data_IF_764956933578
#
_entry.id   IF_764956933578
#
_cell.length_a   1.000
_cell.length_b   1.000
_cell.length_c   1.000
_cell.angle_alpha   90.00
_cell.angle_beta   90.00
_cell.angle_gamma   90.00
#
_symmetry.space_group_name_H-M   'P 1'
#
loop_
_entity.id
_entity.type
_entity.pdbx_description
1 polymer ?
#
# COMPACT_ATOMS: atom_id res chain seq x y z
N UNK A 1 -59.55 -30.25 5.54
CA UNK A 1 -59.08 -28.83 5.80
C UNK A 1 -57.39 -29.02 5.53
N UNK A 2 -57.00 -28.81 4.27
CA UNK A 2 -55.28 -28.58 4.32
C UNK A 2 -55.33 -27.23 4.29
N UNK A 3 -54.10 -26.71 4.96
CA UNK A 3 -53.78 -25.25 4.84
C UNK A 3 -52.45 -25.50 3.65
N UNK A 4 -52.21 -24.24 2.74
CA UNK A 4 -50.94 -24.35 2.26
C UNK A 4 -50.06 -23.84 2.63
N UNK A 5 -48.49 -24.46 2.93
CA UNK A 5 -47.70 -23.58 3.57
C UNK A 5 -47.22 -22.41 2.52
N UNK A 6 -47.15 -21.35 2.86
CA UNK A 6 -46.53 -20.39 2.10
C UNK A 6 -45.08 -20.02 1.96
N UNK A 7 -43.84 -21.16 1.51
CA UNK A 7 -42.97 -20.88 0.63
C UNK A 7 -42.30 -19.52 0.58
N UNK A 8 -41.91 -18.76 1.77
CA UNK A 8 -41.23 -17.54 1.25
C UNK A 8 -39.91 -17.90 0.85
N UNK A 9 -40.07 -17.41 -0.24
CA UNK A 9 -38.66 -17.05 -1.10
C UNK A 9 -37.91 -15.59 -0.82
N UNK A 10 -36.78 -16.20 0.09
CA UNK A 10 -36.29 -14.90 0.39
C UNK A 10 -34.86 -14.31 -0.22
N UNK A 11 -34.88 -13.78 -1.30
CA UNK A 11 -33.90 -13.46 -2.74
C UNK A 11 -33.02 -12.37 -1.44
N UNK A 12 -32.21 -13.49 -0.94
CA UNK A 12 -31.15 -12.31 -0.69
C UNK A 12 -30.02 -11.57 -1.35
N UNK A 13 -30.54 -10.58 -1.89
CA UNK A 13 -29.94 -9.38 -3.42
C UNK A 13 -28.52 -9.25 -2.53
N UNK A 14 -27.61 -9.81 -2.56
CA UNK A 14 -26.51 -9.67 -2.54
C UNK A 14 -26.16 -8.46 -3.25
N UNK A 15 -26.33 -7.66 -3.57
CA UNK A 15 -25.67 -6.35 -3.21
C UNK A 15 -24.18 -6.50 -3.55
N UNK A 16 -23.56 -7.26 -5.41
CA UNK A 16 -22.00 -7.06 -5.23
C UNK A 16 -21.56 -5.94 -4.89
N UNK A 17 -21.29 -5.47 -3.15
CA UNK A 17 -20.15 -4.38 -3.18
C UNK A 17 -18.32 -4.88 -3.03
N UNK A 18 -18.33 -4.60 -4.88
CA UNK A 18 -17.16 -5.43 -5.45
C UNK A 18 -16.24 -4.19 -4.90
N UNK A 19 -15.49 -4.86 -4.20
CA UNK A 19 -13.90 -4.66 -3.15
C UNK A 19 -13.35 -3.25 -4.08
N UNK A 20 -14.27 -1.98 -3.57
CA UNK A 20 -12.87 -1.06 -3.95
C UNK A 20 -11.54 -1.23 -3.87
N UNK A 21 -10.67 -0.66 -5.19
CA UNK A 21 -9.61 -0.84 -5.14
C UNK A 21 -9.11 0.55 -4.94
N UNK A 22 -8.13 -0.22 -3.84
CA UNK A 22 -7.49 1.58 -3.33
C UNK A 22 -6.12 1.68 -3.85
N UNK A 23 -5.45 2.51 -4.08
CA UNK A 23 -3.90 3.35 -4.16
C UNK A 23 -3.29 3.70 -3.29
N UNK A 24 -2.36 3.74 -3.33
CA UNK A 24 -1.64 4.17 -1.94
C UNK A 24 -1.60 5.36 -1.21
N UNK A 25 -1.80 6.66 -2.49
CA UNK A 25 -2.15 7.82 -2.66
C UNK A 25 -3.10 8.07 -1.80
N UNK A 26 -4.48 7.13 -1.81
CA UNK A 26 -5.53 7.16 -1.38
C UNK A 26 -5.61 7.00 -0.05
N UNK A 27 -4.60 6.84 0.80
CA UNK A 27 -4.32 6.35 2.16
C UNK A 27 -3.10 7.02 2.46
N UNK A 28 -1.94 7.43 2.47
CA UNK A 28 -1.28 8.31 2.46
C UNK A 28 -1.02 9.62 1.46
N UNK A 29 -0.59 10.82 2.06
CA UNK A 29 0.04 11.99 1.25
C UNK A 29 1.64 11.42 0.68
N UNK A 30 1.45 11.47 -0.04
CA UNK A 30 2.83 10.96 -1.14
C UNK A 30 3.56 12.16 -1.23
N UNK A 31 2.69 13.33 -1.88
CA UNK A 31 2.96 14.87 -2.27
C UNK A 31 3.47 15.30 -0.94
N UNK A 32 2.89 15.07 0.46
CA UNK A 32 3.99 15.60 1.76
C UNK A 32 4.86 14.46 2.17
N UNK A 33 5.85 13.53 0.98
CA UNK A 33 7.04 12.96 1.81
C UNK A 33 8.15 14.10 1.65
N UNK A 34 8.47 14.70 2.71
CA UNK A 34 9.53 15.61 2.79
C UNK A 34 10.94 14.71 2.38
N UNK A 35 11.20 13.91 2.10
CA UNK A 35 12.31 13.32 1.79
C UNK A 35 12.80 11.87 2.14
N UNK A 36 13.81 10.99 0.92
CA UNK A 36 13.43 9.24 1.68
C UNK A 36 15.11 9.40 0.73
N UNK A 37 15.47 8.27 1.97
CA UNK A 37 16.99 7.65 2.44
C UNK A 37 16.82 6.39 1.46
N UNK A 38 17.29 6.02 0.51
CA UNK A 38 17.34 4.43 0.14
C UNK A 38 18.47 3.51 0.76
N UNK A 39 18.24 2.46 1.74
CA UNK A 39 18.98 1.57 2.09
C UNK A 39 19.58 0.24 1.17
N UNK A 40 20.92 0.03 1.20
CA UNK A 40 20.53 -1.19 0.05
C UNK A 40 22.04 -1.76 -0.13
N UNK A 41 22.15 -2.77 -1.09
CA UNK A 41 24.16 -3.42 -1.06
C UNK A 41 24.79 -2.23 -1.64
N UNK A 42 24.96 -1.47 -1.65
CA UNK A 42 25.74 -0.35 -2.64
C UNK A 42 25.42 1.15 -1.37
N UNK A 43 24.93 1.24 -0.41
CA UNK A 43 25.13 2.03 0.73
C UNK A 43 23.79 2.67 1.07
N UNK A 44 23.94 3.65 1.35
CA UNK A 44 22.96 4.81 2.20
C UNK A 44 22.57 5.92 1.16
N UNK A 45 21.76 6.41 0.01
CA UNK A 45 21.44 7.34 -0.60
C UNK A 45 20.54 8.13 -0.53
N UNK A 46 20.31 9.18 0.23
CA UNK A 46 19.04 10.39 -0.29
C UNK A 46 18.61 10.65 -1.66
N UNK A 47 17.31 10.06 -1.85
CA UNK A 47 16.76 11.47 -3.39
C UNK A 47 17.12 12.48 -3.73
N UNK A 48 17.47 13.12 -4.55
CA UNK A 48 17.74 14.19 -5.04
C UNK A 48 15.99 14.73 -5.54
N UNK A 49 15.68 16.16 -5.42
CA UNK A 49 14.63 16.55 -5.69
C UNK A 49 13.94 16.07 -6.88
N UNK A 50 14.40 15.65 -7.85
CA UNK A 50 13.91 15.29 -9.38
C UNK A 50 13.46 13.83 -9.18
N UNK A 51 14.29 12.87 -8.59
CA UNK A 51 14.47 11.85 -7.82
C UNK A 51 13.05 11.43 -7.12
N UNK A 52 12.87 12.79 -5.79
CA UNK A 52 11.75 12.26 -5.14
C UNK A 52 10.56 12.64 -5.55
N UNK A 53 10.76 13.46 -6.78
CA UNK A 53 9.35 13.68 -7.45
C UNK A 53 8.75 12.44 -7.87
N UNK A 54 9.83 11.75 -8.56
CA UNK A 54 9.77 9.96 -9.33
C UNK A 54 9.16 9.65 -8.66
N UNK A 55 9.54 9.17 -7.76
CA UNK A 55 9.17 8.35 -6.44
C UNK A 55 7.93 8.04 -5.71
N UNK A 56 7.36 9.55 -5.33
CA UNK A 56 6.34 10.15 -5.09
C UNK A 56 5.09 9.46 -5.74
N UNK A 57 5.05 9.95 -7.53
CA UNK A 57 4.37 9.31 -8.21
C UNK A 57 4.53 7.93 -8.29
N UNK A 58 5.54 7.36 -8.07
CA UNK A 58 5.86 5.56 -8.25
C UNK A 58 4.83 5.13 -7.22
N UNK A 59 5.33 5.77 -6.03
CA UNK A 59 4.71 5.12 -5.01
C UNK A 59 2.89 5.67 -4.81
N UNK A 60 2.55 6.58 -5.15
CA UNK A 60 1.31 6.84 -5.11
C UNK A 60 -0.17 5.88 -5.49
N UNK A 61 0.72 5.25 -6.91
CA UNK A 61 0.23 4.57 -7.82
C UNK A 61 -0.04 2.87 -7.43
N UNK A 62 1.03 2.81 -6.04
CA UNK A 62 1.08 1.31 -6.09
C UNK A 62 -0.18 0.52 -5.76
N UNK A 63 -0.99 -0.65 -5.79
CA UNK A 63 -2.35 -0.87 -5.91
C UNK A 63 -1.84 -1.78 -4.31
N UNK A 64 -2.97 -1.59 -3.56
CA UNK A 64 -3.33 -2.46 -2.10
C UNK A 64 -3.92 -3.59 -2.09
N UNK A 65 -2.77 -4.70 -1.19
CA UNK A 65 -3.44 -6.36 -1.24
C UNK A 65 -3.74 -6.71 0.03
N UNK A 66 -5.01 -6.50 0.75
CA UNK A 66 -5.16 -6.59 1.81
C UNK A 66 -5.34 -8.23 2.25
N UNK A 67 -5.46 -8.93 1.59
CA UNK A 67 -4.93 -10.65 1.52
C UNK A 67 -3.37 -11.28 1.18
N UNK A 68 -2.90 -10.48 0.62
CA UNK A 68 -1.23 -10.56 0.35
C UNK A 68 -0.74 -11.28 1.85
N UNK A 69 0.12 -11.87 1.49
CA UNK A 69 1.10 -12.92 2.90
C UNK A 69 2.50 -13.00 2.43
N UNK A 70 3.36 -11.84 2.07
CA UNK A 70 4.43 -11.87 1.29
C UNK A 70 6.15 -11.78 2.43
N UNK A 71 6.84 -12.39 2.26
CA UNK A 71 8.22 -12.16 2.86
C UNK A 71 9.30 -11.31 1.96
N UNK A 72 9.21 -10.32 2.69
CA UNK A 72 9.92 -9.00 1.95
C UNK A 72 11.48 -9.35 1.94
N UNK A 73 12.13 -8.66 0.97
CA UNK A 73 13.61 -8.76 0.67
C UNK A 73 14.09 -7.41 1.79
N UNK A 74 15.55 -7.19 1.09
CA UNK A 74 16.35 -6.40 2.23
C UNK A 74 16.38 -4.72 1.74
N UNK A 75 16.26 -4.37 1.13
CA UNK A 75 15.78 -3.04 0.90
C UNK A 75 15.07 -2.27 1.59
N UNK A 76 15.72 -1.40 2.39
CA UNK A 76 14.60 -0.52 3.15
C UNK A 76 14.88 0.89 2.43
N UNK A 77 13.64 1.67 3.02
CA UNK A 77 13.76 3.13 2.60
C UNK A 77 13.48 3.98 3.90
N UNK A 78 14.01 4.86 4.14
CA UNK A 78 13.40 5.52 5.37
C UNK A 78 13.07 6.92 4.71
N UNK A 79 11.63 6.40 4.50
CA UNK A 79 10.10 7.53 4.50
C UNK A 79 10.28 8.81 5.73
N UNK A 80 10.50 10.46 4.94
CA UNK A 80 10.36 11.18 6.13
C UNK A 80 9.10 12.23 5.57
N UNK A 81 7.70 12.13 6.48
CA UNK A 81 6.34 12.56 6.37
C UNK A 81 6.20 13.29 7.77
N UNK A 82 6.09 14.92 7.47
CA UNK A 82 5.84 15.43 8.57
C UNK A 82 6.55 15.49 9.86
N UNK A 83 7.98 14.91 9.23
CA UNK A 83 8.71 15.54 9.85
C UNK A 83 9.24 14.02 10.99
N UNK A 84 8.16 13.09 10.49
CA UNK A 84 8.86 11.27 11.23
C UNK A 84 9.08 10.70 10.09
N UNK A 85 10.21 9.37 10.63
CA UNK A 85 10.39 8.63 9.95
C UNK A 85 9.95 7.18 9.98
N UNK A 86 9.48 6.76 8.24
CA UNK A 86 8.88 5.40 8.44
C UNK A 86 9.97 4.62 7.71
N UNK A 87 10.34 3.26 8.42
CA UNK A 87 10.55 2.40 7.43
C UNK A 87 9.76 1.78 6.55
N UNK A 88 10.12 1.83 5.61
CA UNK A 88 9.34 0.88 4.55
C UNK A 88 10.23 -0.48 3.60
N UNK A 89 9.84 -1.62 3.75
CA UNK A 89 10.73 -2.86 3.25
C UNK A 89 10.31 -3.16 1.70
N UNK A 90 11.22 -3.59 0.60
CA UNK A 90 10.81 -4.12 -0.42
C UNK A 90 11.87 -5.27 -0.80
N UNK A 91 11.88 -5.43 -1.97
CA UNK A 91 12.31 -6.82 -2.93
C UNK A 91 12.97 -5.89 -3.77
N UNK A 92 14.26 -6.29 -3.95
CA UNK A 92 15.64 -5.37 -4.86
C UNK A 92 15.40 -5.52 -6.46
N UNK A 93 14.34 -6.27 -6.94
CA UNK A 93 13.80 -6.75 -8.00
C UNK A 93 12.05 -7.38 -7.36
N UNK A 94 11.29 -6.27 -7.69
CA UNK A 94 10.19 -6.57 -6.94
C UNK A 94 8.75 -5.77 -7.67
N UNK A 95 7.92 -6.46 -7.34
CA UNK A 95 6.29 -5.97 -7.52
C UNK A 95 5.85 -4.95 -5.53
N UNK A 96 6.27 -5.80 -5.37
CA UNK A 96 5.63 -5.42 -3.66
C UNK A 96 6.60 -5.12 -2.88
N UNK A 97 5.83 -3.97 -1.99
CA UNK A 97 6.53 -3.07 -1.12
C UNK A 97 5.72 -3.50 0.58
N UNK A 98 6.25 -3.29 1.58
CA UNK A 98 5.45 -3.48 2.90
C UNK A 98 5.96 -2.43 3.60
N UNK A 99 4.98 -2.17 3.90
CA UNK A 99 4.34 -0.90 4.90
C UNK A 99 3.88 -1.03 6.45
N UNK A 100 4.35 -0.02 7.37
CA UNK A 100 3.30 -0.01 8.70
C UNK A 100 2.39 0.65 8.23
N UNK A 101 1.51 0.37 9.09
CA UNK A 101 0.10 0.47 8.91
C UNK A 101 -0.10 2.16 9.82
N UNK A 102 1.31 2.71 10.23
CA UNK A 102 1.30 4.09 11.01
C UNK A 102 1.73 5.00 9.62
N UNK A 103 2.34 4.92 8.79
CA UNK A 103 2.18 5.49 7.43
C UNK A 103 0.57 5.99 6.87
N UNK A 104 -0.19 5.40 7.00
CA UNK A 104 -1.66 5.89 6.19
C UNK A 104 -1.95 7.11 7.35
N UNK A 105 -2.45 8.57 6.54
CA UNK A 105 -2.69 9.04 6.88
C UNK A 105 -4.55 9.41 7.31
N UNK A 106 -4.21 10.27 8.32
CA UNK A 106 -5.72 9.87 9.24
C UNK A 106 -6.90 10.59 8.06
N UNK A 107 -6.76 10.46 7.09
CA UNK A 107 -8.35 10.73 6.47
C UNK A 107 -8.81 9.49 6.40
N UNK A 108 -8.43 8.38 7.13
CA UNK A 108 -8.90 7.02 6.87
C UNK A 108 -10.35 7.02 8.23
N UNK A 109 -10.74 8.25 8.45
CA UNK A 109 -12.38 8.16 9.11
C UNK A 109 -13.39 6.98 8.14
N UNK A 110 -13.57 6.58 7.10
CA UNK A 110 -14.41 6.34 5.98
C UNK A 110 -13.70 4.69 5.71
N UNK A 111 -12.26 4.82 6.24
CA UNK A 111 -11.68 3.68 5.68
C UNK A 111 -11.20 2.08 7.31
N UNK A 112 -11.86 2.61 8.10
CA UNK A 112 -11.96 1.63 8.77
C UNK A 112 -12.44 -0.14 8.56
N UNK A 113 -13.11 -0.10 7.68
CA UNK A 113 -13.44 -1.49 7.59
C UNK A 113 -12.73 -2.07 6.76
N UNK A 114 -11.69 -1.44 5.85
CA UNK A 114 -10.77 -1.69 5.22
C UNK A 114 -9.50 -2.21 5.76
N UNK A 115 -9.34 -2.19 7.20
CA UNK A 115 -8.13 -2.46 7.85
C UNK A 115 -8.75 -3.64 8.99
N UNK A 116 -10.02 -3.85 8.95
CA UNK A 116 -10.80 -5.16 10.15
C UNK A 116 -11.04 -5.73 9.38
N UNK A 117 -10.57 -7.32 9.59
CA UNK A 117 -10.06 -7.61 10.69
C UNK A 117 -8.18 -7.71 10.17
N UNK A 118 -7.50 -6.75 9.35
CA UNK A 118 -6.09 -6.57 8.95
C UNK A 118 -5.19 -7.24 10.43
N UNK A 119 -5.31 -8.13 10.97
CA UNK A 119 -4.53 -8.68 12.50
C UNK A 119 -2.95 -8.04 12.30
N UNK A 120 -2.46 -7.50 11.11
CA UNK A 120 -0.21 -7.29 10.69
C UNK A 120 -1.07 -5.79 10.66
N UNK A 121 0.25 -5.56 11.30
CA UNK A 121 0.40 -4.11 11.39
C UNK A 121 0.98 -3.28 10.10
N UNK A 122 1.53 -4.44 9.35
CA UNK A 122 1.97 -4.60 8.36
C UNK A 122 1.54 -4.65 6.80
N UNK A 123 1.32 -3.33 6.10
CA UNK A 123 0.28 -3.55 5.09
C UNK A 123 1.22 -3.71 3.32
N UNK A 124 0.54 -4.62 2.39
CA UNK A 124 1.02 -4.79 1.28
C UNK A 124 0.65 -3.95 0.26
N UNK A 125 1.45 -3.37 -0.49
CA UNK A 125 0.91 -2.88 -2.16
C UNK A 125 2.17 -3.70 -2.94
N UNK A 126 1.39 -3.23 -3.99
CA UNK A 126 1.65 -4.00 -5.52
C UNK A 126 1.88 -2.74 -6.19
N UNK A 127 3.14 -2.35 -7.60
CA UNK A 127 3.62 -1.74 -8.95
C UNK A 127 2.60 -2.81 -9.58
N UNK A 128 2.36 -1.59 -10.72
CA UNK A 128 1.60 -2.88 -11.84
C UNK A 128 3.30 -3.50 -12.72
N UNK A 129 4.01 -2.83 -12.60
CA UNK A 129 5.30 -3.60 -13.32
C UNK A 129 6.43 -3.97 -12.16
N UNK A 130 7.28 -4.31 -12.36
CA UNK A 130 8.64 -4.72 -11.21
C UNK A 130 9.33 -3.40 -11.45
N UNK A 131 9.71 -2.90 -10.64
CA UNK A 131 10.38 -1.63 -9.95
C UNK A 131 12.00 -1.68 -9.61
N UNK A 132 12.88 -1.18 -10.03
CA UNK A 132 14.11 -1.74 -9.74
C UNK A 132 14.14 -0.68 -8.64
N UNK A 133 13.50 -0.82 -7.53
CA UNK A 133 14.43 0.03 -6.21
C UNK A 133 15.56 0.14 -5.74
N UNK A 134 16.00 -0.78 -5.59
CA UNK A 134 17.72 -0.63 -5.64
C UNK A 134 18.43 0.30 -6.23
N UNK A 135 18.03 0.82 -7.42
CA UNK A 135 19.01 1.57 -8.71
C UNK A 135 18.02 2.80 -8.64
N UNK A 136 16.52 2.90 -7.96
CA UNK A 136 16.15 3.97 -8.24
C UNK A 136 16.46 5.56 -8.77
N UNK A 137 17.51 5.88 -8.07
CA UNK A 137 18.11 6.82 -8.93
C UNK A 137 18.68 6.83 -10.17
N UNK A 138 19.33 5.41 -10.88
CA UNK A 138 19.47 5.06 -11.74
C UNK A 138 18.32 5.06 -12.75
N UNK A 139 17.35 5.73 -12.87
CA UNK A 139 16.05 5.28 -13.90
C UNK A 139 16.47 4.86 -15.47
N UNK A 140 16.27 3.76 -16.01
CA UNK A 140 16.45 2.98 -16.90
C UNK A 140 16.92 3.60 -18.29
#
# INVERSE_FOLDING_TARGET
MSKPLRTLLIVAALSSCQPKEYRLKDLVDTEAIDSVTIHNNNGVYRLNPAELRAFRHTLGVMHYLPEASLKMGTIGFDIYLCGQGHYVAARTHGKYVKMHRSLIDRNSHDMFPLFSPVKDDELIFEFDEAVNLDNFHKKP
#
